data_IF_363021312998
#
_entry.id   IF_363021312998
#
_cell.length_a   1.000
_cell.length_b   1.000
_cell.length_c   1.000
_cell.angle_alpha   90.00
_cell.angle_beta   90.00
_cell.angle_gamma   90.00
#
_symmetry.space_group_name_H-M   'P 1'
#
loop_
_entity.id
_entity.type
_entity.pdbx_description
1 polymer ?
#
# COMPACT_ATOMS: atom_id res chain seq x y z
N UNK A 1 -16.76 -2.92 -5.44
CA UNK A 1 -15.33 -2.59 -4.72
C UNK A 1 -14.58 -3.86 -3.82
N UNK A 2 -13.57 -3.64 -4.70
CA UNK A 2 -12.47 -4.97 -4.50
C UNK A 2 -11.47 -5.10 -3.63
N UNK A 3 -11.62 -5.42 -2.46
CA UNK A 3 -10.22 -5.88 -1.23
C UNK A 3 -9.37 -6.14 -1.95
N UNK A 4 -8.21 -5.40 -0.91
CA UNK A 4 -6.99 -5.52 -1.44
C UNK A 4 -5.90 -5.56 -0.71
N UNK A 5 -5.31 -6.93 -0.65
CA UNK A 5 -4.34 -6.47 0.51
C UNK A 5 -2.92 -7.33 -0.25
N UNK A 6 -1.49 -6.39 0.24
CA UNK A 6 -0.19 -6.52 -0.07
C UNK A 6 0.37 -6.87 0.83
N UNK A 7 0.90 -7.84 0.99
CA UNK A 7 1.36 -8.80 2.20
C UNK A 7 2.97 -8.00 2.75
N UNK A 8 3.49 -7.49 1.30
CA UNK A 8 4.46 -7.12 1.76
C UNK A 8 4.80 -6.03 0.42
N UNK A 9 5.02 -4.69 -0.06
CA UNK A 9 5.37 -3.91 -0.83
C UNK A 9 6.79 -3.17 -0.05
N UNK A 10 7.62 -3.41 -1.07
CA UNK A 10 9.42 -2.89 -0.71
C UNK A 10 8.85 -1.44 -2.17
N UNK A 11 9.39 -0.32 -0.98
CA UNK A 11 9.31 0.87 -1.93
C UNK A 11 11.26 1.40 -1.40
N UNK A 12 11.54 2.86 -1.97
CA UNK A 12 12.60 3.42 -1.66
C UNK A 12 12.36 4.14 0.04
N UNK A 13 11.18 4.10 0.61
CA UNK A 13 11.17 5.06 1.82
C UNK A 13 10.84 3.67 3.34
N UNK A 14 10.54 2.36 2.85
CA UNK A 14 10.39 1.30 3.41
C UNK A 14 9.76 0.21 2.86
N UNK A 15 9.57 -0.82 3.73
CA UNK A 15 8.45 -2.61 3.01
C UNK A 15 7.38 -2.22 4.06
N UNK A 16 6.36 -1.96 3.31
CA UNK A 16 4.81 -2.13 3.58
C UNK A 16 4.15 -3.03 4.16
N UNK A 17 3.11 -3.26 4.61
CA UNK A 17 1.94 -4.24 4.61
C UNK A 17 0.81 -3.24 4.23
N UNK A 18 0.02 -3.64 3.17
CA UNK A 18 -1.39 -2.18 3.14
C UNK A 18 -2.42 -3.35 2.80
N UNK A 19 -3.54 -2.92 3.40
CA UNK A 19 -4.80 -3.54 3.04
C UNK A 19 -5.86 -2.13 2.91
N UNK A 20 -6.74 -2.68 2.01
CA UNK A 20 -7.43 -1.13 1.31
C UNK A 20 -8.54 -1.65 0.52
N UNK A 21 -9.26 -0.75 -0.38
CA UNK A 21 -10.32 -1.41 -1.18
C UNK A 21 -10.05 -0.54 -2.30
N UNK A 22 -10.09 -1.10 -3.66
CA UNK A 22 -10.40 -0.63 -5.41
C UNK A 22 -11.62 -0.01 -5.27
N UNK A 23 -11.91 0.62 -5.82
CA UNK A 23 -12.84 1.16 -6.47
C UNK A 23 -12.74 1.55 -7.85
N UNK A 24 -14.00 1.23 -9.17
CA UNK A 24 -13.80 1.54 -10.17
C UNK A 24 -12.33 2.71 -10.72
N UNK A 25 -12.37 3.79 -9.62
CA UNK A 25 -11.12 4.88 -10.04
C UNK A 25 -10.53 5.11 -8.86
N UNK A 26 -10.46 4.83 -7.82
CA UNK A 26 -9.64 5.10 -6.78
C UNK A 26 -8.91 3.95 -5.83
N UNK A 27 -8.00 4.06 -5.20
CA UNK A 27 -7.51 3.26 -4.37
C UNK A 27 -7.40 3.49 -3.22
N UNK A 28 -8.17 3.50 -2.00
CA UNK A 28 -8.51 3.84 -1.05
C UNK A 28 -7.87 2.75 0.27
N UNK A 29 -6.52 3.12 0.71
CA UNK A 29 -5.90 2.10 2.03
C UNK A 29 -6.89 2.31 3.15
N UNK A 30 -7.03 1.56 4.00
CA UNK A 30 -7.79 1.16 4.75
C UNK A 30 -6.86 0.79 6.66
N UNK A 31 -5.28 0.17 5.98
CA UNK A 31 -4.85 0.01 6.72
C UNK A 31 -2.90 -0.31 5.93
N UNK A 32 -1.80 0.69 6.85
CA UNK A 32 -0.65 0.41 6.48
C UNK A 32 0.03 0.17 8.06
N UNK A 33 0.94 -0.87 7.52
CA UNK A 33 1.97 -1.35 8.33
C UNK A 33 3.32 -1.34 8.19
N UNK A 34 4.71 -0.66 8.52
CA UNK A 34 5.83 -0.85 7.77
C UNK A 34 6.36 -1.74 9.22
N UNK A 35 7.77 -2.31 7.78
CA UNK A 35 8.32 -3.06 8.75
C UNK A 35 9.73 -2.79 9.31
N UNK A 36 9.95 -2.39 10.81
CA UNK A 36 10.63 -1.85 11.11
C UNK A 36 11.78 -3.03 12.06
N UNK A 37 12.77 -2.91 12.81
CA UNK A 37 13.80 -3.87 13.61
C UNK A 37 12.94 -4.82 14.50
N UNK A 38 11.44 -4.92 14.83
CA UNK A 38 11.29 -5.73 16.40
C UNK A 38 9.59 -6.04 15.46
N UNK A 39 9.63 -6.00 14.30
CA UNK A 39 8.25 -6.61 13.75
C UNK A 39 7.57 -5.60 12.39
N UNK A 40 6.12 -5.46 12.73
CA UNK A 40 5.62 -5.13 11.56
C UNK A 40 4.55 -3.85 12.90
N UNK A 41 4.45 -2.49 12.28
CA UNK A 41 4.49 -1.59 13.25
C UNK A 41 3.49 -0.65 12.14
N UNK A 42 2.04 -0.50 12.90
CA UNK A 42 1.11 0.20 12.16
C UNK A 42 1.00 1.75 12.09
N UNK A 43 0.97 2.09 10.62
CA UNK A 43 1.30 3.71 10.67
C UNK A 43 -0.31 4.85 10.72
N UNK A 44 0.01 5.77 11.25
CA UNK A 44 -1.14 6.92 11.29
C UNK A 44 -1.46 6.86 9.91
N UNK A 45 -2.53 6.98 9.22
CA UNK A 45 -2.65 7.66 7.89
C UNK A 45 -2.76 8.67 7.64
N UNK A 46 -1.69 9.68 7.24
CA UNK A 46 -2.01 11.27 6.85
C UNK A 46 -1.81 11.36 5.08
N UNK A 47 -2.78 11.13 4.49
CA UNK A 47 -2.47 11.26 3.40
C UNK A 47 -2.09 12.80 2.69
N UNK A 48 -1.39 13.53 3.38
CA UNK A 48 -0.84 14.60 3.01
C UNK A 48 0.74 14.33 2.69
N UNK A 49 1.23 13.58 3.56
CA UNK A 49 2.17 13.28 3.95
C UNK A 49 3.03 12.48 2.15
N UNK A 50 4.42 13.23 2.30
CA UNK A 50 5.01 12.29 0.82
C UNK A 50 4.99 11.26 0.71
N UNK A 51 5.11 10.00 2.14
CA UNK A 51 5.08 8.79 2.08
C UNK A 51 4.35 8.51 1.99
N UNK A 52 2.89 8.96 2.27
CA UNK A 52 1.23 8.34 1.85
C UNK A 52 1.56 8.04 0.26
N UNK A 53 1.71 9.23 -0.59
CA UNK A 53 1.87 9.52 -1.77
C UNK A 53 2.77 8.46 -2.47
N UNK A 54 4.19 8.54 -2.30
CA UNK A 54 4.96 7.26 -2.81
C UNK A 54 4.43 6.06 -2.49
N UNK A 55 3.67 5.62 -1.41
CA UNK A 55 2.65 4.28 -1.13
C UNK A 55 1.85 3.99 -1.71
N UNK A 56 0.93 4.75 -2.38
CA UNK A 56 0.03 4.84 -3.21
C UNK A 56 0.21 4.65 -4.74
N UNK A 57 1.60 5.46 -5.05
CA UNK A 57 2.16 4.81 -5.84
C UNK A 57 2.97 3.40 -6.88
N UNK A 58 2.89 3.36 -5.63
CA UNK A 58 3.74 1.55 -5.40
C UNK A 58 2.80 0.72 -5.75
N UNK A 59 1.68 1.41 -4.85
CA UNK A 59 0.39 0.12 -4.96
C UNK A 59 -0.45 -0.07 -6.02
N UNK A 60 -0.19 1.60 -6.24
CA UNK A 60 -0.99 1.07 -7.76
C UNK A 60 -0.41 0.35 -8.84
N UNK A 61 1.28 0.43 -8.86
CA UNK A 61 2.25 -0.06 -9.73
C UNK A 61 1.95 -1.55 -9.49
N UNK A 62 2.22 -1.94 -8.09
CA UNK A 62 1.81 -3.33 -7.94
C UNK A 62 0.61 -3.94 -8.25
N UNK A 63 -0.53 -3.53 -8.54
CA UNK A 63 -1.70 -3.98 -8.54
C UNK A 63 -1.63 -3.86 -10.15
N UNK A 64 -1.21 -2.94 -11.31
CA UNK A 64 -1.10 -3.26 -12.55
C UNK A 64 -0.63 -4.11 -12.97
N UNK A 65 0.82 -4.68 -12.33
CA UNK A 65 1.64 -6.02 -12.94
C UNK A 65 0.58 -7.37 -12.56
N UNK A 66 0.36 -7.16 -11.04
CA UNK A 66 -0.24 -8.67 -10.89
C UNK A 66 -1.76 -8.40 -11.81
N UNK A 67 -2.17 -7.69 -12.30
CA UNK A 67 -2.97 -7.90 -13.21
C UNK A 67 -2.81 -7.74 -14.62
N UNK A 68 -1.73 -7.90 -14.99
CA UNK A 68 -0.58 -8.41 -16.68
C UNK A 68 -0.27 -9.69 -16.27
N UNK A 69 -0.53 -10.50 -14.91
CA UNK A 69 0.51 -11.98 -14.89
C UNK A 69 -0.68 -12.61 -14.46
N UNK A 70 -2.61 -12.13 -15.02
CA UNK A 70 -3.91 -12.95 -14.59
C UNK A 70 -4.49 -12.71 -16.23
#
# INVERSE_FOLDING_TARGET
>A
MTKITISRLETNVGTFRVSGTMTLTSLILNAIEILGSDGWEALIIDPQTQWYKTLIAACEVHLAEQKKLT
#
